data_IF_123386399267
#
_entry.id   IF_123386399267
#
_cell.length_a   1.000
_cell.length_b   1.000
_cell.length_c   1.000
_cell.angle_alpha   90.00
_cell.angle_beta   90.00
_cell.angle_gamma   90.00
#
_symmetry.space_group_name_H-M   'P 1'
#
loop_
_entity.id
_entity.type
_entity.pdbx_description
1 polymer ?
#
# COMPACT_ATOMS: atom_id res chain seq x y z
N UNK A 1 7.56 9.47 7.86
CA UNK A 1 7.65 8.60 7.19
C UNK A 1 7.25 8.09 6.15
N UNK A 2 5.93 7.68 6.39
CA UNK A 2 4.64 7.59 5.08
C UNK A 2 5.20 8.18 3.68
N UNK A 3 4.36 9.70 4.23
CA UNK A 3 4.50 10.93 3.06
C UNK A 3 6.25 10.70 2.48
N UNK A 4 6.92 10.37 2.93
CA UNK A 4 8.84 10.85 2.23
C UNK A 4 8.88 9.69 1.37
N UNK A 5 8.16 8.59 2.00
CA UNK A 5 8.21 7.27 0.86
C UNK A 5 7.31 7.41 -0.11
N UNK A 6 5.76 8.21 -0.11
CA UNK A 6 5.66 8.19 -1.48
C UNK A 6 6.09 9.55 -1.98
N UNK A 7 6.81 10.43 -1.49
CA UNK A 7 6.99 11.39 -2.28
C UNK A 7 8.61 10.80 -2.76
N UNK A 8 9.43 10.10 -2.72
CA UNK A 8 10.37 9.42 -2.79
C UNK A 8 9.88 8.41 -4.36
N UNK A 9 8.75 7.96 -4.14
CA UNK A 9 8.65 6.82 -5.38
C UNK A 9 8.11 7.57 -6.27
N UNK A 10 7.31 9.04 -6.26
CA UNK A 10 6.92 9.46 -6.90
C UNK A 10 7.91 10.14 -7.82
N UNK A 11 8.73 10.46 -7.27
CA UNK A 11 10.47 10.77 -7.61
C UNK A 11 11.11 10.33 -8.33
N UNK A 12 10.91 8.78 -8.33
CA UNK A 12 11.87 8.00 -9.12
C UNK A 12 11.09 7.16 -10.14
N UNK A 13 9.82 7.25 -10.30
CA UNK A 13 9.18 6.29 -10.81
C UNK A 13 7.87 7.47 -11.69
N UNK A 14 7.42 7.03 -13.14
CA UNK A 14 6.40 7.49 -13.66
C UNK A 14 5.55 6.55 -14.09
N UNK A 15 3.80 6.60 -14.12
CA UNK A 15 3.22 5.58 -14.32
C UNK A 15 3.63 5.81 -16.14
N UNK A 16 3.46 3.94 -16.40
CA UNK A 16 3.41 4.04 -17.99
C UNK A 16 2.18 4.17 -18.49
N UNK A 17 0.90 3.79 -17.72
CA UNK A 17 -0.32 4.15 -18.07
C UNK A 17 -1.50 4.43 -16.79
N UNK A 18 -2.72 4.49 -17.12
CA UNK A 18 -3.89 4.80 -16.41
C UNK A 18 -3.78 3.74 -15.37
N UNK A 19 -3.76 2.99 -15.30
CA UNK A 19 -3.55 1.58 -14.53
C UNK A 19 -3.19 2.03 -13.50
N UNK A 20 -1.13 2.01 -13.55
CA UNK A 20 -0.32 2.41 -13.06
C UNK A 20 -0.46 3.57 -12.35
N UNK A 21 -1.35 4.27 -12.70
CA UNK A 21 -2.33 5.80 -11.66
C UNK A 21 -3.30 5.61 -10.77
N UNK A 22 -3.77 4.59 -10.85
CA UNK A 22 -5.22 4.43 -10.15
C UNK A 22 -4.81 3.44 -9.58
N UNK A 23 -3.97 2.69 -9.86
CA UNK A 23 -3.40 1.47 -8.77
C UNK A 23 -2.79 2.25 -7.82
N UNK A 24 -1.67 2.92 -7.45
CA UNK A 24 -0.98 3.59 -6.78
C UNK A 24 -1.86 4.16 -5.92
N UNK A 25 -2.59 4.97 -6.45
CA UNK A 25 -3.31 6.36 -4.86
C UNK A 25 -4.44 5.37 -4.52
N UNK A 26 -4.96 4.30 -5.39
CA UNK A 26 -6.07 2.87 -4.44
C UNK A 26 -5.54 2.28 -3.28
N UNK A 27 -4.00 2.19 -3.55
CA UNK A 27 -3.07 1.32 -2.53
C UNK A 27 -2.51 2.46 -1.30
N UNK A 28 -2.41 3.77 -1.61
CA UNK A 28 -2.03 4.63 -0.93
C UNK A 28 -3.46 5.00 -0.04
N UNK A 29 -4.66 5.33 -0.71
CA UNK A 29 -5.94 5.54 -0.06
C UNK A 29 -6.35 4.46 1.15
N UNK A 30 -6.32 2.81 0.65
CA UNK A 30 -6.48 1.74 1.37
C UNK A 30 -5.50 1.67 2.42
N UNK A 31 -4.45 1.95 2.31
CA UNK A 31 -3.59 2.00 3.38
C UNK A 31 -3.52 2.87 4.77
N UNK A 32 -3.73 3.94 4.39
CA UNK A 32 -4.58 5.13 5.16
C UNK A 32 -5.78 4.87 5.65
N UNK A 33 -7.16 4.28 4.72
CA UNK A 33 -8.45 3.86 5.38
C UNK A 33 -7.68 3.09 6.85
N UNK A 34 -7.30 2.15 6.37
CA UNK A 34 -6.67 1.13 7.54
C UNK A 34 -5.58 1.50 8.73
N UNK A 35 -5.14 2.19 8.22
CA UNK A 35 -4.15 3.14 9.33
C UNK A 35 -4.75 4.14 10.39
N UNK A 36 -5.40 4.96 9.57
CA UNK A 36 -5.69 6.16 10.38
C UNK A 36 -6.22 5.38 11.83
N UNK A 37 -7.41 5.01 11.72
CA UNK A 37 -8.06 4.53 12.64
C UNK A 37 -7.72 3.77 13.93
N UNK A 38 -6.52 3.07 13.39
CA UNK A 38 -5.39 2.64 14.15
C UNK A 38 -5.37 2.96 15.56
N UNK A 39 -5.36 3.75 15.95
CA UNK A 39 -5.40 4.59 17.42
C UNK A 39 -6.68 4.44 18.19
N UNK A 40 -7.43 4.49 17.70
CA UNK A 40 -9.18 4.33 18.27
C UNK A 40 -9.61 2.88 18.28
N UNK A 41 -9.67 2.02 17.08
CA UNK A 41 -9.60 0.52 16.96
C UNK A 41 -9.28 -0.06 18.53
N UNK A 42 -10.50 -0.90 19.27
CA UNK A 42 -10.18 -2.00 19.42
C UNK A 42 -8.87 -2.95 19.73
N UNK A 43 -8.01 -2.86 20.61
CA UNK A 43 -6.96 -4.00 20.36
C UNK A 43 -7.73 -5.34 20.15
N UNK A 44 -6.69 -5.82 18.42
CA UNK A 44 -7.30 -7.52 18.26
C UNK A 44 -7.18 -8.03 19.32
N UNK A 45 -8.80 -8.93 19.42
CA UNK A 45 -8.90 -10.09 20.30
C UNK A 45 -8.18 -11.41 20.82
N UNK A 46 -7.71 -11.15 20.02
CA UNK A 46 -6.12 -12.88 19.95
C UNK A 46 -5.05 -12.53 19.62
N UNK A 47 -3.74 -12.87 19.70
CA UNK A 47 -2.56 -13.04 18.85
C UNK A 47 -2.72 -13.70 17.24
N UNK A 48 -3.85 -14.87 17.46
CA UNK A 48 -4.03 -15.56 16.37
C UNK A 48 -4.61 -14.77 15.01
N UNK A 49 -5.72 -13.84 15.46
CA UNK A 49 -6.29 -12.82 14.61
C UNK A 49 -5.08 -11.75 13.99
N UNK A 50 -4.05 -11.37 14.72
CA UNK A 50 -2.83 -10.44 14.30
C UNK A 50 -1.96 -11.53 13.21
N UNK A 51 -2.26 -12.56 13.83
CA UNK A 51 -0.94 -13.59 12.48
C UNK A 51 -2.12 -14.05 11.26
N UNK A 52 -2.97 -14.13 11.46
CA UNK A 52 -3.95 -14.37 9.74
C UNK A 52 -4.05 -13.00 9.14
N UNK A 53 -4.29 -11.71 10.02
CA UNK A 53 -4.88 -10.73 9.29
C UNK A 53 -3.19 -10.15 8.75
N UNK A 54 -2.29 -10.57 9.19
CA UNK A 54 -0.47 -10.31 8.67
C UNK A 54 -0.54 -11.00 7.86
N UNK A 55 -0.74 -12.29 7.56
CA UNK A 55 -0.82 -13.04 6.33
C UNK A 55 -1.59 -12.35 5.27
N UNK A 56 -2.76 -12.24 5.58
CA UNK A 56 -3.69 -11.78 4.34
C UNK A 56 -3.57 -10.43 3.86
N UNK A 57 -2.89 -9.68 4.98
CA UNK A 57 -2.26 -8.56 4.67
C UNK A 57 -1.05 -8.25 2.99
N UNK A 58 -0.40 -9.49 3.43
CA UNK A 58 0.86 -9.68 3.11
C UNK A 58 0.22 -10.02 1.61
N UNK A 59 -0.37 -11.22 1.67
CA UNK A 59 -0.68 -11.80 0.55
C UNK A 59 -1.45 -10.93 -0.57
N UNK A 60 -2.45 -9.53 0.27
CA UNK A 60 -3.25 -8.73 -0.85
C UNK A 60 -1.92 -7.75 -1.50
N UNK A 61 -1.27 -7.07 -0.35
CA UNK A 61 -0.77 -6.04 -0.71
C UNK A 61 0.85 -6.38 -1.15
N UNK A 62 1.29 -7.54 -1.14
CA UNK A 62 2.82 -8.13 -1.55
C UNK A 62 2.21 -7.80 -3.20
N UNK A 63 1.38 -8.64 -4.15
CA UNK A 63 0.96 -8.84 -5.36
C UNK A 63 0.25 -7.62 -5.80
N UNK A 64 -0.28 -6.44 -5.32
CA UNK A 64 -0.68 -5.74 -5.86
C UNK A 64 0.28 -4.67 -5.53
N UNK A 65 1.27 -4.06 -4.85
CA UNK A 65 2.30 -3.71 -5.21
C UNK A 65 3.65 -4.03 -6.04
N UNK A 66 3.25 -5.17 -6.56
CA UNK A 66 4.43 -5.97 -7.57
C UNK A 66 3.69 -5.44 -9.10
N UNK A 67 2.39 -5.84 -9.01
CA UNK A 67 1.06 -5.41 -10.48
C UNK A 67 1.48 -3.44 -10.82
N UNK A 68 1.79 -2.77 -8.93
CA UNK A 68 2.26 -1.50 -9.55
C UNK A 68 3.10 -0.88 -10.27
N UNK A 69 4.56 -1.89 -9.85
CA UNK A 69 5.75 -1.72 -10.17
C UNK A 69 5.76 -2.23 -11.91
N UNK A 70 4.98 -3.19 -12.00
CA UNK A 70 4.87 -3.76 -13.87
C UNK A 70 4.10 -2.20 -14.40
N UNK A 71 3.34 -1.66 -14.00
CA UNK A 71 2.50 -0.24 -14.15
C UNK A 71 3.76 0.80 -14.21
N UNK A 72 4.79 0.79 -13.78
CA UNK A 72 5.16 1.94 -13.29
C UNK A 72 7.25 1.94 -14.27
N UNK A 73 7.26 3.34 -14.30
CA UNK A 73 8.88 3.22 -15.05
C UNK A 73 9.85 4.26 -14.12
N UNK A 74 11.01 3.77 -14.48
CA UNK A 74 11.98 4.71 -13.77
C UNK A 74 12.07 6.20 -14.52
N UNK A 75 11.84 6.83 -13.48
CA UNK A 75 11.83 8.36 -14.09
C UNK A 75 13.17 8.76 -14.22
N UNK A 76 13.03 9.44 -15.88
CA UNK A 76 14.65 9.57 -16.39
C UNK A 76 14.32 11.59 -15.78
#
# INVERSE_FOLDING_TARGET
MFAAGIALYLQCTKAKDRTGTVAWWAYIALLLILYIPGPWSPPPPSENVVAIMGIVALAIFGPWAYWIDRHRVSAS
#
